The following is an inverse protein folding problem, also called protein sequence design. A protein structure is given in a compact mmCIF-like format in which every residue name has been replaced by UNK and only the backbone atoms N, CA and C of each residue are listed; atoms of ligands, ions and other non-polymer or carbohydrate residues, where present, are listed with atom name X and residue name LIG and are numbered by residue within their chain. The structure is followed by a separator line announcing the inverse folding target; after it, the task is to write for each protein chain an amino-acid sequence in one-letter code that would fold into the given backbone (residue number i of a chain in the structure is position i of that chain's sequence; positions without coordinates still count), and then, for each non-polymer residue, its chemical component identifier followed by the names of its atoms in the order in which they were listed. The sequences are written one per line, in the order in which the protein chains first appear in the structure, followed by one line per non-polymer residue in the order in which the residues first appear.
data_IF_157182871085
#
_entry.id   IF_157182871085
#
_cell.length_a   1.000
_cell.length_b   1.000
_cell.length_c   1.000
_cell.angle_alpha   90.00
_cell.angle_beta   90.00
_cell.angle_gamma   90.00
#
_symmetry.space_group_name_H-M   'P 1'
#
loop_
_entity.id
_entity.type
_entity.pdbx_description
1 polymer ?
#
# COMPACT_ATOMS: atom_id res chain seq x y z
N UNK A 1 1.41 19.99 18.42
CA UNK A 1 2.16 19.89 17.19
C UNK A 1 3.21 18.45 17.04
N UNK A 2 3.84 18.44 18.26
CA UNK A 2 4.57 17.16 18.83
C UNK A 2 3.37 15.73 18.70
N UNK A 3 2.41 16.58 19.50
CA UNK A 3 1.65 15.09 19.55
C UNK A 3 1.12 14.55 18.73
N UNK A 4 1.01 15.53 17.61
CA UNK A 4 0.20 14.80 15.80
C UNK A 4 1.76 14.37 14.93
N UNK A 5 2.86 14.50 15.38
CA UNK A 5 3.85 13.81 14.92
C UNK A 5 3.82 13.00 14.90
N UNK A 6 3.86 12.37 16.70
CA UNK A 6 3.99 11.26 17.28
C UNK A 6 2.92 10.47 16.75
N UNK A 7 1.20 10.77 17.05
CA UNK A 7 0.13 9.97 16.25
C UNK A 7 0.34 9.55 14.69
N UNK A 8 1.13 10.25 14.19
CA UNK A 8 1.06 10.18 12.58
C UNK A 8 2.48 8.96 12.38
N UNK A 9 3.08 9.38 13.14
CA UNK A 9 4.65 8.14 13.35
C UNK A 9 3.91 6.79 13.56
N UNK A 10 3.37 6.90 14.39
CA UNK A 10 2.80 5.73 14.91
C UNK A 10 1.63 4.61 14.00
N UNK A 11 0.89 5.58 13.47
CA UNK A 11 0.23 5.29 12.25
C UNK A 11 1.20 4.79 11.23
N UNK A 12 1.73 6.05 10.59
CA UNK A 12 3.02 5.10 9.50
C UNK A 12 3.50 3.99 9.97
N UNK A 13 4.37 3.58 11.22
CA UNK A 13 5.03 2.65 11.67
C UNK A 13 3.90 1.35 11.53
N UNK A 14 2.35 1.52 11.80
CA UNK A 14 1.82 0.13 11.73
C UNK A 14 1.33 0.13 10.08
N UNK A 15 0.98 1.18 9.72
CA UNK A 15 0.86 0.64 8.08
C UNK A 15 2.40 -0.19 7.59
N UNK A 16 3.80 0.65 7.93
CA UNK A 16 4.42 0.22 7.21
C UNK A 16 4.70 -1.84 7.82
N UNK A 17 4.22 -1.88 9.13
CA UNK A 17 4.07 -3.51 9.54
C UNK A 17 3.38 -4.32 8.69
N UNK A 18 2.20 -3.80 8.22
CA UNK A 18 1.06 -4.16 7.99
C UNK A 18 1.78 -4.23 6.66
N UNK A 19 1.97 -3.46 5.55
CA UNK A 19 2.61 -3.70 4.29
C UNK A 19 3.55 -4.63 4.02
N UNK A 20 4.80 -4.69 5.39
CA UNK A 20 5.83 -5.36 4.62
C UNK A 20 5.84 -6.73 5.85
N UNK A 21 4.82 -7.33 5.99
CA UNK A 21 4.44 -8.23 6.51
C UNK A 21 3.48 -9.23 5.08
N UNK A 22 2.45 -8.00 4.73
CA UNK A 22 2.01 -8.45 3.38
C UNK A 22 2.45 -9.04 2.14
N UNK A 23 3.94 -8.05 2.17
CA UNK A 23 5.03 -8.31 1.07
C UNK A 23 5.29 -9.48 1.41
N UNK A 24 6.12 -9.65 2.83
CA UNK A 24 6.71 -10.90 2.75
C UNK A 24 5.79 -12.19 2.55
N UNK A 25 4.38 -12.22 2.82
CA UNK A 25 4.01 -13.31 2.77
C UNK A 25 3.99 -13.66 1.00
N UNK A 26 4.14 -12.54 -0.08
CA UNK A 26 4.12 -13.10 -1.20
C UNK A 26 5.70 -13.21 -1.59
N UNK A 27 6.18 -13.24 -0.84
CA UNK A 27 7.40 -13.95 -1.35
C UNK A 27 7.93 -15.50 -0.48
N UNK A 28 7.27 -15.60 0.43
CA UNK A 28 7.27 -16.76 0.70
C UNK A 28 6.41 -18.05 -0.12
N UNK A 29 5.34 -17.11 -0.57
CA UNK A 29 4.20 -18.00 -0.92
C UNK A 29 5.08 -18.03 -2.55
N UNK A 30 5.64 -17.25 -3.43
CA UNK A 30 6.67 -17.35 -4.39
C UNK A 30 7.67 -18.12 -4.08
N UNK A 31 8.33 -18.39 -2.83
CA UNK A 31 9.32 -19.10 -2.85
C UNK A 31 9.17 -20.42 -2.96
N UNK A 32 7.97 -20.48 -2.24
CA UNK A 32 7.65 -22.13 -2.59
C UNK A 32 6.95 -22.81 -4.24
N UNK A 33 6.78 -21.79 -4.56
CA UNK A 33 6.05 -22.05 -6.44
C UNK A 33 7.47 -22.01 -7.39
N UNK A 34 8.44 -21.58 -7.09
CA UNK A 34 9.81 -21.69 -7.83
C UNK A 34 10.25 -22.41 -8.37
N UNK A 35 10.06 -24.19 -9.03
CA UNK A 35 10.49 -24.73 -9.40
C UNK A 35 9.11 -24.64 -10.94
N UNK A 36 7.65 -24.13 -10.35
CA UNK A 36 6.65 -24.30 -10.89
C UNK A 36 6.52 -23.11 -12.07
N UNK A 37 7.19 -21.94 -12.28
CA UNK A 37 6.93 -20.86 -13.13
C UNK A 37 7.37 -20.90 -14.44
N UNK A 38 8.46 -22.04 -15.14
CA UNK A 38 8.66 -22.17 -16.41
C UNK A 38 7.41 -22.68 -17.26
N UNK A 39 6.94 -21.76 -17.95
CA UNK A 39 6.17 -22.45 -19.33
C UNK A 39 4.87 -22.35 -19.58
N UNK A 40 3.67 -21.84 -18.96
CA UNK A 40 2.73 -21.22 -19.42
C UNK A 40 2.32 -19.77 -19.36
N UNK A 41 1.96 -19.06 -20.45
CA UNK A 41 1.87 -17.83 -20.38
C UNK A 41 0.39 -17.68 -19.54
N UNK A 42 -0.51 -18.42 -19.27
CA UNK A 42 -1.75 -18.20 -18.62
C UNK A 42 -1.55 -18.02 -17.28
N UNK A 43 -0.64 -19.21 -16.23
CA UNK A 43 0.00 -18.94 -15.16
C UNK A 43 0.82 -17.98 -14.55
N UNK A 44 1.49 -17.14 -15.49
CA UNK A 44 2.13 -15.98 -15.28
C UNK A 44 1.59 -14.95 -15.56
N UNK A 45 0.59 -14.89 -15.98
CA UNK A 45 -0.83 -13.56 -16.20
C UNK A 45 -1.52 -14.00 -14.53
N UNK A 46 -2.35 -15.37 -14.29
CA UNK A 46 -2.39 -15.13 -13.01
C UNK A 46 -2.01 -14.81 -11.85
N UNK A 47 -0.64 -15.24 -11.76
CA UNK A 47 0.34 -15.19 -10.88
C UNK A 47 0.34 -13.30 -10.42
N UNK A 48 0.71 -12.71 -11.75
CA UNK A 48 0.72 -10.99 -11.59
C UNK A 48 -0.85 -10.58 -11.13
N UNK A 49 -1.65 -11.11 -11.58
CA UNK A 49 -3.03 -10.88 -11.16
C UNK A 49 -3.17 -11.09 -9.50
N UNK A 50 -3.12 -12.29 -9.14
CA UNK A 50 -3.04 -12.47 -7.62
C UNK A 50 -1.77 -11.39 -6.73
N UNK A 51 -0.66 -11.44 -7.28
CA UNK A 51 0.42 -10.60 -6.83
C UNK A 51 -0.51 -9.29 -6.63
N UNK A 52 -1.27 -8.72 -8.06
CA UNK A 52 -1.83 -6.96 -7.81
C UNK A 52 -2.81 -7.47 -7.28
N UNK A 53 -3.80 -7.89 -6.91
CA UNK A 53 -4.78 -8.10 -5.89
C UNK A 53 -4.42 -8.11 -5.21
N UNK A 54 -3.56 -8.97 -4.31
CA UNK A 54 -3.43 -8.76 -3.22
C UNK A 54 -2.52 -7.77 -2.12
N UNK A 55 -1.60 -6.93 -3.37
CA UNK A 55 -0.87 -5.70 -2.91
C UNK A 55 -2.34 -4.46 -2.76
N UNK A 56 -2.96 -4.33 -3.77
CA UNK A 56 -3.98 -3.52 -3.19
C UNK A 56 -4.64 -3.95 -2.34
N UNK A 57 -4.92 -5.21 -1.51
CA UNK A 57 -5.73 -5.11 -0.69
C UNK A 57 -5.01 -4.82 0.43
N UNK A 58 -3.54 -5.00 0.41
CA UNK A 58 -2.70 -4.47 1.67
C UNK A 58 -3.04 -2.64 1.48
N UNK A 59 -2.68 -1.70 0.71
CA UNK A 59 -3.19 -0.98 0.40
C UNK A 59 -4.75 -0.49 0.91
N UNK A 60 -5.58 -1.09 0.58
CA UNK A 60 -6.92 -0.83 0.86
C UNK A 60 -7.02 -0.92 2.52
N UNK A 61 -6.18 -2.07 3.11
CA UNK A 61 -6.69 -1.74 4.55
C UNK A 61 -5.38 -0.87 5.36
N UNK A 62 -4.64 -0.17 4.74
CA UNK A 62 -4.30 0.95 5.44
C UNK A 62 -4.45 2.48 5.05
N UNK A 63 -4.98 2.39 3.84
CA UNK A 63 -6.39 3.39 4.31
C UNK A 63 -7.48 3.21 4.84
N UNK A 64 -8.05 2.27 5.38
CA UNK A 64 -8.70 1.79 6.48
C UNK A 64 -7.83 2.42 7.62
N UNK A 65 -7.18 2.02 8.24
CA UNK A 65 -6.55 2.55 9.41
C UNK A 65 -6.45 3.99 9.64
N UNK A 66 -6.04 4.82 8.67
CA UNK A 66 -5.99 6.17 8.45
C UNK A 66 -7.28 6.74 8.28
N UNK A 67 -8.48 5.90 7.65
CA UNK A 67 -9.89 6.73 7.60
C UNK A 67 -10.58 6.20 8.92
N UNK A 68 -10.66 5.33 9.31
CA UNK A 68 -11.15 5.23 10.88
C UNK A 68 -10.25 6.01 11.69
N UNK A 69 -9.05 6.42 11.50
CA UNK A 69 -8.14 7.06 12.77
C UNK A 69 -9.10 8.15 12.87
N UNK A 70 -8.98 8.92 11.44
CA UNK A 70 -9.77 10.37 11.17
C UNK A 70 -11.46 10.78 11.25
N UNK A 71 -12.17 9.09 11.31
CA UNK A 71 -13.44 9.08 11.47
C UNK A 71 -13.75 8.94 13.16
N UNK A 72 -12.61 8.32 13.96
CA UNK A 72 -12.55 8.80 15.53
C UNK A 72 -12.74 10.31 16.08
N UNK A 73 -11.65 10.43 15.53
CA UNK A 73 -10.81 11.93 16.03
C UNK A 73 -11.72 13.18 15.43
N UNK A 74 -13.31 13.36 15.04
CA UNK A 74 -13.53 13.75 14.47
C UNK A 74 -12.84 15.09 13.07
N UNK A 75 -12.16 14.40 12.51
CA UNK A 75 -11.46 14.94 11.15
C UNK A 75 -12.03 15.21 10.19
N UNK A 76 -13.06 14.14 9.86
CA UNK A 76 -14.09 13.86 8.75
C UNK A 76 -15.60 13.73 9.64
N UNK A 77 -16.92 14.19 8.81
CA UNK A 77 -17.60 13.99 9.35
C UNK A 77 -18.66 12.46 9.56
N UNK A 78 -18.10 11.73 8.70
CA UNK A 78 -18.13 10.39 8.74
C UNK A 78 -17.84 9.17 7.98
N UNK A 79 -17.83 7.95 8.17
CA UNK A 79 -16.92 7.11 8.17
C UNK A 79 -16.73 6.73 6.36
N UNK A 80 -17.15 6.86 5.42
CA UNK A 80 -17.42 6.92 4.27
C UNK A 80 -16.94 8.47 3.42
N UNK A 81 -17.06 9.33 3.86
CA UNK A 81 -15.62 10.36 3.85
C UNK A 81 -14.68 10.26 4.51
N UNK A 82 -14.49 9.92 5.07
CA UNK A 82 -13.26 9.80 5.65
C UNK A 82 -12.72 8.46 4.81
N UNK A 83 -12.89 6.86 4.46
CA UNK A 83 -12.11 6.57 3.15
C UNK A 83 -12.24 6.89 2.09
N UNK A 84 -12.90 7.45 1.64
CA UNK A 84 -12.59 8.61 0.63
C UNK A 84 -11.43 9.95 0.43
N UNK A 85 -11.43 10.60 1.44
CA UNK A 85 -9.89 11.39 1.86
C UNK A 85 -8.86 10.65 1.85
N UNK A 86 -9.01 9.42 2.63
CA UNK A 86 -7.85 8.48 3.22
C UNK A 86 -7.11 7.94 1.90
N UNK A 87 -8.32 7.67 0.62
CA UNK A 87 -7.35 7.23 -0.14
C UNK A 87 -7.12 7.88 -1.54
N UNK A 88 -8.22 9.38 -1.32
CA UNK A 88 -7.29 10.14 -2.03
C UNK A 88 -5.69 10.91 -2.18
N UNK A 89 -5.89 10.65 -0.42
CA UNK A 89 -4.36 11.41 0.40
C UNK A 89 -3.51 10.21 -0.18
N UNK A 90 -3.88 9.19 0.89
CA UNK A 90 -3.12 7.83 0.64
C UNK A 90 -2.25 7.84 -0.73
N UNK A 91 -3.21 8.22 -1.75
CA UNK A 91 -2.72 7.46 -3.47
C UNK A 91 -2.06 9.10 -3.87
N UNK A 92 -1.97 9.89 -3.15
CA UNK A 92 -1.62 11.36 -3.75
C UNK A 92 -2.05 12.12 -4.73
N UNK A 93 -3.57 12.07 -4.81
CA UNK A 93 -4.51 12.10 -6.33
C UNK A 93 -4.87 13.60 -5.62
N UNK A 94 -5.07 13.84 -4.30
CA UNK A 94 -4.93 15.06 -4.18
C UNK A 94 -6.46 16.08 -4.47
N UNK A 95 -7.56 15.75 -4.73
CA UNK A 95 -8.42 16.35 -5.67
C UNK A 95 -9.10 17.40 -4.97
N UNK A 96 -9.17 17.88 -3.83
CA UNK A 96 -8.86 19.00 -2.95
C UNK A 96 -10.24 19.76 -2.28
N UNK A 97 -11.58 18.38 -2.88
CA UNK A 97 -12.66 18.62 -2.84
C UNK A 97 -12.72 18.34 -1.60
N UNK A 98 -11.98 17.42 -0.31
CA UNK A 98 -11.88 17.11 1.00
C UNK A 98 -10.98 17.61 1.50
N UNK A 99 -10.76 18.75 2.83
CA UNK A 99 -9.26 19.16 3.61
C UNK A 99 -9.79 18.85 4.90
N UNK A 100 -8.82 18.12 6.08
CA UNK A 100 -8.50 18.22 7.08
C UNK A 100 -8.59 19.51 7.69
N UNK A 101 -9.38 19.02 8.77
CA UNK A 101 -9.46 20.93 9.86
C UNK A 101 -7.39 20.88 9.90
N UNK A 102 -7.61 22.67 10.63
CA UNK A 102 -5.80 22.75 10.52
C UNK A 102 -5.22 21.84 11.50
N UNK A 103 -5.36 21.53 12.60
CA UNK A 103 -4.88 20.38 13.94
C UNK A 103 -4.20 19.53 13.37
N UNK A 104 -5.17 18.99 11.99
CA UNK A 104 -4.51 17.44 11.58
C UNK A 104 -4.18 17.13 9.93
N UNK A 105 -4.18 18.48 9.61
CA UNK A 105 -2.88 18.65 7.95
C UNK A 105 -1.72 17.86 7.97
N UNK A 106 -0.80 18.01 9.16
CA UNK A 106 0.66 17.65 9.09
C UNK A 106 0.16 15.99 9.28
N UNK A 107 -0.71 15.19 9.62
CA UNK A 107 -0.85 14.05 9.52
C UNK A 107 -1.59 13.44 8.61
N UNK A 108 -2.28 14.31 7.71
CA UNK A 108 -2.73 14.08 6.03
C UNK A 108 -1.31 13.92 5.42
N UNK A 109 -0.34 14.86 5.42
CA UNK A 109 1.06 15.05 4.74
C UNK A 109 1.60 13.64 5.04
N UNK A 110 1.81 13.29 6.38
CA UNK A 110 2.44 11.80 7.13
C UNK A 110 1.56 10.82 5.96
N UNK A 111 0.23 11.10 6.08
CA UNK A 111 -0.47 9.93 5.28
C UNK A 111 -0.33 9.94 3.51
N UNK A 112 -0.09 10.78 3.22
CA UNK A 112 0.49 10.73 1.49
C UNK A 112 1.69 10.37 1.42
N UNK A 113 2.47 10.46 2.52
CA UNK A 113 4.50 10.51 1.83
C UNK A 113 4.21 8.74 2.25
N UNK A 114 3.46 8.21 3.48
CA UNK A 114 3.50 6.84 3.90
C UNK A 114 2.45 6.07 2.44
N UNK A 115 1.37 6.70 1.94
CA UNK A 115 1.23 6.03 1.01
C UNK A 115 2.04 5.92 -0.38
N UNK A 116 2.68 7.12 -1.04
CA UNK A 116 3.50 6.68 -1.78
C UNK A 116 5.00 5.95 -1.64
N UNK A 117 5.45 5.84 -0.60
CA UNK A 117 6.62 5.15 -0.20
C UNK A 117 5.90 3.61 -0.57
N UNK A 118 4.64 3.18 0.16
CA UNK A 118 4.48 1.89 -0.10
C UNK A 118 4.03 1.49 -1.09
N UNK A 119 3.36 2.80 -2.22
CA UNK A 119 3.33 2.47 -3.83
C UNK A 119 4.68 1.98 -4.37
N UNK A 120 5.37 2.70 -3.96
CA UNK A 120 7.11 2.67 -4.53
C UNK A 120 7.51 0.89 -4.53
N UNK A 121 7.46 0.72 -3.02
CA UNK A 121 7.55 -0.61 -1.95
C UNK A 121 6.82 -1.40 -3.10
N UNK A 122 5.39 -1.43 -3.33
CA UNK A 122 4.73 -2.68 -4.00
C UNK A 122 5.19 -2.49 -5.59
N UNK A 123 5.16 -1.31 -6.23
CA UNK A 123 5.71 -1.56 -7.35
C UNK A 123 6.94 -2.53 -7.78
N UNK A 124 7.91 -2.13 -7.40
CA UNK A 124 8.97 -2.73 -7.13
C UNK A 124 8.82 -4.33 -6.93
N UNK A 125 8.34 -4.72 -5.76
CA UNK A 125 7.65 -6.18 -5.62
C UNK A 125 7.35 -6.95 -7.02
N UNK A 126 6.29 -6.04 -7.51
CA UNK A 126 5.44 -5.98 -9.04
C UNK A 126 6.34 -5.98 -9.99
N UNK A 127 7.50 -5.36 -10.08
CA UNK A 127 7.86 -5.53 -10.79
C UNK A 127 9.27 -7.36 -10.97
N UNK A 128 9.48 -6.88 -9.54
CA UNK A 128 10.50 -8.11 -9.40
C UNK A 128 9.64 -9.69 -9.65
N UNK A 129 9.08 -9.72 -9.37
CA UNK A 129 7.55 -10.77 -10.05
C UNK A 129 7.50 -11.01 -11.48
N UNK A 130 7.33 -9.93 -12.30
CA UNK A 130 7.40 -9.58 -13.73
C UNK A 130 8.50 -10.35 -14.53
N UNK A 131 9.90 -9.69 -13.56
CA UNK A 131 11.06 -10.12 -14.29
C UNK A 131 11.97 -11.64 -14.09
N UNK A 132 11.28 -12.42 -12.93
CA UNK A 132 11.18 -13.74 -12.96
C UNK A 132 10.22 -14.34 -13.81
N UNK A 133 8.99 -13.95 -13.79
CA UNK A 133 8.00 -14.76 -14.59
C UNK A 133 8.52 -14.88 -16.26
N UNK A 134 8.77 -13.73 -16.58
CA UNK A 134 9.24 -13.85 -18.18
C UNK A 134 10.63 -13.78 -18.69
N UNK A 135 11.39 -14.52 -17.30
CA UNK A 135 12.79 -14.67 -17.52
C UNK A 135 13.80 -13.58 -17.75
N UNK A 136 13.75 -12.70 -18.05
CA UNK A 136 14.07 -11.45 -17.97
C UNK A 136 15.42 -11.47 -17.04
N UNK A 137 15.69 -12.07 -16.30
CA UNK A 137 16.86 -12.41 -15.63
C UNK A 137 17.65 -13.19 -15.93
N UNK A 138 17.68 -13.73 -17.02
CA UNK A 138 18.41 -14.65 -17.24
C UNK A 138 19.25 -14.49 -18.43
N UNK A 139 20.49 -13.48 -17.75
CA UNK A 139 21.59 -12.95 -18.61
C UNK A 139 22.53 -13.66 -17.35
N UNK A 140 23.78 -14.45 -18.10
CA UNK A 140 25.03 -14.86 -17.23
C UNK A 140 24.71 -16.37 -16.92
N UNK A 141 24.26 -17.23 -17.13
CA UNK A 141 24.95 -19.31 -16.35
C UNK A 141 25.47 -19.48 -17.75
#
# INVERSE_FOLDING_TARGET
MLSKLVIAWCLMALCVTIHATGLTAVFTWLKGKSAAIEGHFWWATWTLICVAGWTILMHLLQIAVWAFFYFWNHGMPDLQTSFYFSAVTYTTTGYGDLVLPKEWRVVGGVEALTGIMMCGLSTGLYFGVFTKVFGLNRGNS
#
